data_IF_349964247667
#
_entry.id   IF_349964247667
#
_cell.length_a   1.000
_cell.length_b   1.000
_cell.length_c   1.000
_cell.angle_alpha   90.00
_cell.angle_beta   90.00
_cell.angle_gamma   90.00
#
_symmetry.space_group_name_H-M   'P 1'
#
loop_
_entity.id
_entity.type
_entity.pdbx_description
1 polymer ?
#
# COMPACT_ATOMS: atom_id res chain seq x y z
N UNK A 1 7.87 -21.79 58.14
CA UNK A 1 8.54 -20.92 58.92
C UNK A 1 10.18 -20.91 58.25
N UNK A 2 10.68 -19.42 57.66
CA UNK A 2 12.35 -19.11 57.81
C UNK A 2 13.11 -20.08 57.20
N UNK A 3 13.77 -19.42 56.41
CA UNK A 3 15.77 -19.69 56.05
C UNK A 3 15.65 -18.80 54.69
N UNK A 4 16.42 -17.96 55.30
CA UNK A 4 17.50 -16.90 54.89
C UNK A 4 18.85 -17.64 55.60
N UNK A 5 20.00 -16.95 55.35
CA UNK A 5 20.30 -15.95 54.95
C UNK A 5 21.90 -15.95 53.85
N UNK A 6 22.52 -15.38 52.77
CA UNK A 6 23.57 -14.75 53.03
C UNK A 6 25.29 -15.35 52.88
N UNK A 7 25.59 -15.11 51.36
CA UNK A 7 27.35 -14.73 51.75
C UNK A 7 27.59 -14.86 50.08
N UNK A 8 27.98 -13.39 49.49
CA UNK A 8 29.67 -12.51 49.29
C UNK A 8 29.94 -12.79 48.68
N UNK A 9 30.20 -11.39 47.75
CA UNK A 9 31.26 -11.51 46.85
C UNK A 9 32.93 -12.15 46.22
N UNK A 10 33.13 -12.38 45.02
CA UNK A 10 34.40 -12.22 44.89
C UNK A 10 34.79 -11.73 43.16
N UNK A 11 34.95 -10.58 43.43
CA UNK A 11 35.89 -9.79 42.21
C UNK A 11 36.18 -10.63 41.15
N UNK A 12 36.46 -10.39 39.74
CA UNK A 12 37.53 -10.14 38.95
C UNK A 12 37.30 -8.72 38.16
N UNK A 13 38.33 -7.73 38.22
CA UNK A 13 38.08 -7.44 37.27
C UNK A 13 39.17 -7.19 35.71
N UNK A 14 38.73 -5.69 35.30
CA UNK A 14 39.52 -5.63 33.53
C UNK A 14 39.28 -6.56 32.65
N UNK A 15 38.81 -5.93 31.52
CA UNK A 15 39.39 -4.63 30.38
C UNK A 15 37.79 -4.03 30.31
N UNK A 16 37.91 -2.73 29.95
CA UNK A 16 38.18 -1.93 28.73
C UNK A 16 37.60 -2.23 27.43
N UNK A 17 36.27 -1.74 27.26
CA UNK A 17 36.00 -0.67 25.67
C UNK A 17 35.16 -0.31 25.58
N UNK A 18 34.89 1.17 25.58
CA UNK A 18 33.68 1.97 25.22
C UNK A 18 32.81 1.40 23.85
N UNK A 19 31.63 0.84 23.62
CA UNK A 19 30.63 1.31 22.92
C UNK A 19 29.74 2.33 22.74
N UNK A 20 30.63 3.53 22.47
CA UNK A 20 30.11 4.61 21.77
C UNK A 20 30.73 5.07 20.49
N UNK A 21 30.09 4.56 19.41
CA UNK A 21 30.40 4.85 18.00
C UNK A 21 29.19 4.47 16.74
N UNK A 22 28.07 4.77 17.25
CA UNK A 22 26.67 4.49 16.28
C UNK A 22 25.97 5.31 16.38
N UNK A 23 25.94 6.38 16.89
CA UNK A 23 24.35 7.36 17.41
C UNK A 23 25.00 8.93 16.52
N UNK A 24 26.27 9.01 16.48
CA UNK A 24 26.14 10.53 16.23
C UNK A 24 25.93 10.58 14.47
N UNK A 25 25.77 9.66 13.42
CA UNK A 25 25.93 9.95 12.58
C UNK A 25 24.61 10.26 11.55
N UNK A 26 23.20 10.29 12.34
CA UNK A 26 22.03 10.87 12.07
C UNK A 26 21.58 12.42 12.25
N UNK A 27 22.56 12.85 12.68
CA UNK A 27 22.34 14.60 13.05
C UNK A 27 23.27 15.43 12.36
N UNK A 28 23.79 14.58 11.38
CA UNK A 28 24.26 15.57 10.47
C UNK A 28 24.41 15.26 8.68
N UNK A 29 22.85 14.85 8.15
CA UNK A 29 22.73 14.80 7.49
C UNK A 29 21.58 15.43 6.94
N UNK A 30 20.79 16.42 7.98
CA UNK A 30 19.71 17.20 7.96
C UNK A 30 19.80 18.21 7.79
N UNK A 31 21.31 18.91 7.73
CA UNK A 31 21.87 20.39 7.70
C UNK A 31 22.63 20.74 6.87
N UNK A 32 22.38 19.80 5.23
CA UNK A 32 23.03 19.94 3.96
C UNK A 32 22.26 20.49 3.41
N UNK A 33 20.32 20.53 3.78
CA UNK A 33 19.89 21.03 2.98
C UNK A 33 19.46 22.66 2.98
N UNK A 34 20.48 23.02 3.61
CA UNK A 34 19.80 24.49 3.39
C UNK A 34 21.09 25.37 3.40
N UNK A 35 21.18 25.54 2.20
CA UNK A 35 22.18 27.17 1.57
C UNK A 35 22.49 25.77 0.16
N UNK A 36 21.92 26.12 -0.56
CA UNK A 36 22.60 26.43 -2.20
C UNK A 36 21.46 26.91 -3.14
N UNK A 37 20.13 27.48 -2.88
CA UNK A 37 19.76 28.72 -3.47
C UNK A 37 20.43 29.93 -4.08
N UNK A 38 21.59 29.71 -4.90
CA UNK A 38 22.22 31.01 -5.32
C UNK A 38 22.80 30.54 -6.85
N UNK A 39 21.94 30.44 -7.48
CA UNK A 39 21.83 29.83 -8.74
C UNK A 39 23.07 31.70 -9.34
N UNK A 40 24.45 31.31 -9.13
CA UNK A 40 25.31 32.20 -9.63
C UNK A 40 25.39 31.31 -11.09
N UNK A 41 25.05 31.60 -12.00
CA UNK A 41 24.73 31.14 -13.62
C UNK A 41 26.26 32.02 -13.70
N UNK A 42 27.36 31.72 -13.41
CA UNK A 42 28.79 32.45 -14.45
C UNK A 42 27.92 31.89 -16.16
N UNK A 43 27.33 32.70 -16.83
CA UNK A 43 27.02 33.02 -17.89
C UNK A 43 28.54 33.26 -18.72
N UNK A 44 29.53 32.68 -19.31
CA UNK A 44 30.70 32.25 -20.14
C UNK A 44 30.01 32.55 -21.66
N UNK A 45 29.85 34.16 -21.92
CA UNK A 45 29.67 34.07 -23.15
C UNK A 45 30.46 33.84 -24.20
N UNK A 46 30.33 33.36 -24.85
CA UNK A 46 30.57 32.66 -26.39
C UNK A 46 32.11 33.78 -27.07
N UNK A 47 33.14 34.39 -26.13
CA UNK A 47 34.00 34.54 -26.98
C UNK A 47 35.18 33.36 -27.23
N UNK A 48 35.75 32.83 -28.58
CA UNK A 48 36.74 32.45 -28.87
C UNK A 48 38.15 33.04 -28.12
N UNK A 49 38.41 32.62 -26.57
CA UNK A 49 39.58 33.07 -26.06
C UNK A 49 40.88 32.68 -27.36
N UNK A 50 40.83 33.83 -28.07
CA UNK A 50 42.04 33.80 -28.96
C UNK A 50 43.26 34.07 -27.99
N UNK A 51 44.39 33.04 -27.91
CA UNK A 51 45.18 33.41 -27.03
C UNK A 51 46.24 34.15 -27.26
N UNK A 52 45.83 35.46 -26.75
CA UNK A 52 47.15 36.93 -27.22
C UNK A 52 48.42 36.61 -26.65
N UNK A 53 49.35 36.86 -27.44
CA UNK A 53 50.73 36.50 -27.17
C UNK A 53 51.07 36.84 -25.69
N UNK A 54 50.67 37.81 -24.69
CA UNK A 54 51.15 37.82 -23.63
C UNK A 54 50.56 36.59 -22.85
N UNK A 55 49.74 36.16 -23.31
CA UNK A 55 48.91 34.53 -22.25
C UNK A 55 49.86 33.27 -22.59
N UNK A 56 50.67 33.41 -23.92
CA UNK A 56 51.07 32.42 -24.05
C UNK A 56 52.73 32.14 -22.92
N UNK A 57 53.13 33.21 -22.93
CA UNK A 57 54.23 33.47 -21.69
C UNK A 57 54.58 33.17 -20.23
N UNK A 58 52.93 33.08 -19.99
CA UNK A 58 52.72 32.89 -18.26
C UNK A 58 52.52 31.63 -18.35
N UNK A 59 53.19 30.21 -17.39
CA UNK A 59 52.71 29.00 -17.31
C UNK A 59 51.31 28.76 -16.53
N UNK A 60 51.13 29.33 -15.65
CA UNK A 60 49.75 29.48 -15.06
C UNK A 60 48.57 29.69 -15.60
N UNK A 61 48.92 30.66 -16.53
CA UNK A 61 47.35 31.63 -17.37
C UNK A 61 46.85 30.34 -18.75
N UNK A 62 48.97 29.52 -19.11
CA UNK A 62 48.08 28.27 -19.91
C UNK A 62 47.77 26.97 -19.47
N UNK A 63 48.12 26.88 -17.75
CA UNK A 63 47.61 26.09 -17.09
C UNK A 63 45.64 26.29 -17.16
N UNK A 64 45.53 27.60 -16.41
CA UNK A 64 44.17 27.51 -16.07
C UNK A 64 43.33 27.57 -17.28
N UNK A 65 43.99 28.17 -19.25
CA UNK A 65 43.15 27.98 -19.98
C UNK A 65 42.82 26.28 -20.66
N UNK A 66 43.95 25.43 -20.31
CA UNK A 66 43.49 23.44 -20.15
C UNK A 66 42.42 23.33 -19.75
N UNK A 67 42.50 24.01 -18.03
CA UNK A 67 41.95 23.21 -17.24
C UNK A 67 40.17 23.81 -17.71
N UNK A 68 39.95 24.95 -18.26
CA UNK A 68 38.89 25.52 -18.53
C UNK A 68 38.61 24.42 -20.01
N UNK A 69 39.10 24.49 -20.84
CA UNK A 69 38.86 23.72 -22.07
C UNK A 69 38.24 22.09 -21.09
N UNK A 70 39.21 21.56 -20.29
CA UNK A 70 38.70 20.73 -19.90
C UNK A 70 37.30 20.07 -19.42
N UNK A 71 37.15 21.61 -18.41
CA UNK A 71 35.89 21.50 -18.00
C UNK A 71 34.86 21.72 -18.68
N UNK A 72 35.02 22.64 -19.77
CA UNK A 72 34.09 22.49 -20.83
C UNK A 72 33.53 21.39 -21.67
N UNK A 73 34.83 20.21 -21.95
CA UNK A 73 34.61 19.05 -22.09
C UNK A 73 33.06 18.24 -21.48
N UNK A 74 33.80 18.08 -19.94
CA UNK A 74 33.20 17.42 -18.73
C UNK A 74 31.88 17.44 -19.03
N UNK A 75 31.67 19.27 -18.49
CA UNK A 75 30.19 19.60 -18.77
C UNK A 75 29.61 19.45 -19.86
N UNK A 76 29.58 19.53 -21.16
CA UNK A 76 29.26 19.23 -22.52
C UNK A 76 28.89 17.08 -22.33
N UNK A 77 29.91 16.38 -21.72
CA UNK A 77 29.77 14.97 -21.61
C UNK A 77 28.50 14.87 -20.62
N UNK A 78 28.41 15.39 -19.76
CA UNK A 78 27.37 15.66 -18.35
C UNK A 78 26.13 15.73 -19.09
N UNK A 79 26.16 17.24 -20.13
CA UNK A 79 24.34 17.28 -20.23
C UNK A 79 24.19 16.15 -21.52
N UNK A 80 24.93 15.77 -22.73
CA UNK A 80 24.63 14.68 -23.25
C UNK A 80 23.81 13.38 -22.56
N UNK A 81 25.04 13.17 -21.42
CA UNK A 81 24.45 12.10 -20.48
C UNK A 81 23.35 12.23 -20.23
N UNK A 82 22.61 13.33 -19.52
CA UNK A 82 21.52 13.81 -18.98
C UNK A 82 20.14 13.74 -19.78
N UNK A 83 20.11 14.03 -21.04
CA UNK A 83 20.06 13.84 -22.17
C UNK A 83 19.18 12.82 -22.73
N UNK A 84 20.66 11.44 -22.83
CA UNK A 84 20.23 10.34 -22.79
C UNK A 84 19.34 9.40 -22.14
N UNK A 85 19.85 9.72 -20.75
CA UNK A 85 19.11 9.00 -19.69
C UNK A 85 17.92 9.44 -19.31
N UNK A 86 16.98 11.00 -19.45
CA UNK A 86 16.48 11.44 -19.79
C UNK A 86 14.86 10.78 -20.81
N UNK A 87 15.79 10.74 -21.85
CA UNK A 87 14.91 9.95 -23.24
C UNK A 87 15.05 8.56 -23.07
N UNK A 88 15.93 7.71 -22.23
CA UNK A 88 15.57 6.58 -22.16
C UNK A 88 14.59 6.31 -21.07
N UNK A 89 14.41 7.33 -19.40
CA UNK A 89 13.54 7.23 -18.75
C UNK A 89 12.05 7.16 -19.31
N UNK A 90 11.92 8.16 -20.52
CA UNK A 90 11.01 8.05 -21.24
C UNK A 90 10.30 7.57 -22.28
N UNK A 91 11.08 6.58 -22.84
CA UNK A 91 10.90 5.74 -23.14
C UNK A 91 10.65 4.10 -22.79
N UNK A 92 10.85 4.21 -21.34
CA UNK A 92 10.73 3.17 -20.02
C UNK A 92 9.21 3.62 -20.10
N UNK A 93 8.86 4.37 -19.57
CA UNK A 93 7.54 5.28 -19.11
C UNK A 93 6.78 5.04 -19.68
N UNK A 94 7.11 4.91 -21.33
CA UNK A 94 5.76 4.56 -22.74
C UNK A 94 6.02 2.84 -22.78
N UNK A 95 6.83 2.18 -22.81
CA UNK A 95 6.78 0.72 -22.65
C UNK A 95 5.78 0.00 -21.40
N UNK A 96 6.22 1.18 -20.59
CA UNK A 96 5.06 0.89 -19.04
C UNK A 96 3.62 0.99 -19.43
N UNK A 97 3.64 2.29 -19.89
CA UNK A 97 1.80 3.03 -20.33
C UNK A 97 1.35 2.09 -21.05
N UNK A 98 1.96 1.41 -21.79
CA UNK A 98 1.72 0.50 -23.15
C UNK A 98 1.28 -1.11 -22.66
N UNK A 99 2.35 -1.10 -21.91
CA UNK A 99 2.28 -2.53 -20.94
C UNK A 99 0.94 -2.52 -20.24
N UNK A 100 0.99 -0.89 -19.64
CA UNK A 100 -0.42 -1.08 -18.28
C UNK A 100 -1.99 -1.11 -19.37
N UNK A 101 -1.64 -0.06 -20.07
CA UNK A 101 -2.91 -0.47 -21.18
C UNK A 101 -3.26 -1.66 -22.06
N UNK A 102 -2.29 -2.88 -22.08
CA UNK A 102 -2.56 -3.85 -22.93
C UNK A 102 -3.16 -4.67 -21.80
N UNK A 103 -2.21 -4.85 -20.43
CA UNK A 103 -2.71 -5.63 -19.46
C UNK A 103 -4.62 -4.98 -18.37
N UNK A 104 -4.50 -3.98 -18.69
CA UNK A 104 -6.13 -3.51 -18.61
C UNK A 104 -6.55 -3.62 -19.89
N UNK A 105 -6.61 -3.89 -20.80
CA UNK A 105 -7.31 -4.42 -22.00
C UNK A 105 -7.65 -5.82 -21.65
N UNK A 106 -6.81 -6.38 -21.25
CA UNK A 106 -6.74 -8.16 -21.10
C UNK A 106 -7.72 -8.43 -19.75
N UNK A 107 -7.60 -7.85 -18.90
CA UNK A 107 -8.14 -7.91 -17.95
C UNK A 107 -9.80 -7.67 -18.19
N UNK A 108 -9.91 -6.20 -18.79
CA UNK A 108 -11.73 -6.29 -19.06
C UNK A 108 -12.10 -7.33 -20.04
N UNK A 109 -11.01 -7.72 -21.11
CA UNK A 109 -11.28 -8.82 -21.86
C UNK A 109 -11.90 -9.90 -20.90
N UNK A 110 -11.30 -10.87 -20.48
CA UNK A 110 -11.14 -11.77 -18.92
C UNK A 110 -12.46 -11.25 -18.41
N UNK A 111 -12.76 -10.29 -17.88
CA UNK A 111 -14.20 -10.16 -16.75
C UNK A 111 -15.06 -9.79 -17.53
N UNK A 112 -15.01 -9.96 -19.08
CA UNK A 112 -16.34 -9.80 -19.38
C UNK A 112 -16.60 -11.58 -19.95
N UNK A 113 -15.75 -12.53 -20.83
CA UNK A 113 -15.41 -13.47 -20.61
C UNK A 113 -15.96 -14.45 -19.50
N UNK A 114 -15.39 -13.52 -18.31
CA UNK A 114 -16.05 -14.78 -17.09
C UNK A 114 -16.92 -14.38 -16.15
N UNK A 115 -17.97 -13.04 -16.93
CA UNK A 115 -18.85 -12.41 -16.25
C UNK A 115 -20.15 -13.67 -16.24
N UNK A 116 -20.50 -14.71 -17.20
CA UNK A 116 -21.69 -15.24 -17.30
C UNK A 116 -21.22 -16.45 -15.95
N UNK A 117 -20.15 -16.50 -15.51
CA UNK A 117 -19.32 -17.93 -15.03
C UNK A 117 -19.06 -17.30 -13.32
N UNK A 118 -19.08 -15.71 -13.10
CA UNK A 118 -19.22 -15.17 -11.91
C UNK A 118 -20.73 -15.84 -10.51
N UNK A 119 -20.34 -16.08 -9.38
CA UNK A 119 -21.37 -16.66 -8.09
C UNK A 119 -22.58 -15.97 -8.58
N UNK A 120 -22.35 -14.35 -8.73
CA UNK A 120 -23.62 -13.60 -9.18
C UNK A 120 -24.65 -14.00 -10.52
N UNK A 121 -24.05 -14.54 -10.86
CA UNK A 121 -24.38 -14.87 -12.71
C UNK A 121 -25.24 -15.92 -12.52
N UNK A 122 -23.61 -17.12 -12.20
CA UNK A 122 -24.29 -18.97 -11.46
C UNK A 122 -26.27 -18.55 -10.76
N UNK A 123 -25.88 -17.65 -9.48
CA UNK A 123 -26.53 -17.63 -8.35
C UNK A 123 -28.13 -16.87 -9.11
N UNK A 124 -28.30 -16.02 -9.71
CA UNK A 124 -29.28 -15.41 -10.59
C UNK A 124 -30.03 -16.38 -11.62
N UNK A 125 -29.13 -17.72 -12.42
CA UNK A 125 -29.50 -18.25 -13.48
C UNK A 125 -30.18 -19.27 -12.03
N UNK A 126 -30.06 -19.73 -11.12
CA UNK A 126 -30.58 -20.62 -9.90
C UNK A 126 -31.85 -20.03 -9.85
N UNK A 127 -31.73 -18.89 -9.13
CA UNK A 127 -33.16 -18.85 -8.54
C UNK A 127 -33.93 -17.74 -9.72
N UNK A 128 -33.84 -17.89 -11.21
CA UNK A 128 -34.52 -17.58 -12.21
C UNK A 128 -35.10 -18.98 -12.56
N UNK A 129 -34.91 -19.83 -12.26
CA UNK A 129 -35.46 -21.26 -12.27
C UNK A 129 -36.52 -21.56 -11.26
N UNK A 130 -36.84 -21.00 -9.89
CA UNK A 130 -37.95 -20.73 -8.75
C UNK A 130 -39.02 -20.02 -8.36
N UNK A 131 -40.49 -20.51 -8.48
CA UNK A 131 -40.83 -19.93 -7.98
C UNK A 131 -41.29 -17.93 -7.62
N UNK A 132 -41.58 -17.14 -8.49
CA UNK A 132 -41.36 -15.75 -8.51
C UNK A 132 -41.80 -15.15 -6.88
N UNK A 133 -42.81 -15.93 -6.04
CA UNK A 133 -42.87 -15.43 -4.91
C UNK A 133 -41.70 -15.50 -3.68
N UNK A 134 -40.52 -16.62 -4.03
CA UNK A 134 -40.13 -16.94 -3.16
C UNK A 134 -38.27 -16.44 -3.91
N UNK A 135 -38.19 -16.19 -5.16
CA UNK A 135 -36.99 -15.75 -5.39
C UNK A 135 -36.38 -14.40 -4.95
N UNK A 136 -36.35 -13.60 -3.74
CA UNK A 136 -36.43 -11.85 -3.39
C UNK A 136 -35.51 -12.65 -1.95
N UNK A 137 -36.25 -13.73 -1.77
CA UNK A 137 -35.46 -14.12 -0.29
C UNK A 137 -34.19 -14.86 -0.68
N UNK A 138 -34.31 -16.10 -1.49
CA UNK A 138 -32.72 -16.02 -1.89
C UNK A 138 -32.12 -14.89 -2.42
N UNK A 139 -32.19 -14.45 -3.41
CA UNK A 139 -31.48 -13.02 -3.54
C UNK A 139 -31.26 -12.22 -2.26
N UNK A 140 -32.09 -12.19 -1.55
CA UNK A 140 -31.65 -11.21 -0.03
C UNK A 140 -30.19 -12.40 0.39
N UNK A 141 -30.87 -13.65 0.55
CA UNK A 141 -29.66 -14.60 1.52
C UNK A 141 -28.33 -14.48 0.66
N UNK A 142 -28.57 -14.43 -0.47
CA UNK A 142 -27.37 -14.45 -1.20
C UNK A 142 -26.65 -13.15 -0.88
N UNK A 143 -27.21 -12.22 -1.36
CA UNK A 143 -26.43 -10.93 -0.85
C UNK A 143 -26.25 -10.39 0.42
N UNK A 144 -26.75 -11.07 1.21
CA UNK A 144 -25.86 -11.06 2.83
C UNK A 144 -25.20 -12.07 2.78
N UNK A 145 -24.86 -12.94 2.28
CA UNK A 145 -23.33 -14.18 2.45
C UNK A 145 -22.45 -13.23 1.45
N UNK A 146 -22.88 -12.44 0.23
CA UNK A 146 -21.89 -11.51 -0.32
C UNK A 146 -21.45 -10.55 0.20
N UNK A 147 -21.92 -9.98 1.28
CA UNK A 147 -21.59 -8.57 1.86
C UNK A 147 -20.74 -9.30 3.05
N UNK A 148 -21.25 -9.96 3.71
CA UNK A 148 -20.22 -11.03 4.92
C UNK A 148 -18.97 -11.59 4.26
N UNK A 149 -18.88 -12.11 2.82
CA UNK A 149 -17.42 -12.15 2.50
C UNK A 149 -17.04 -11.35 1.77
N UNK A 150 -17.73 -9.98 1.63
CA UNK A 150 -16.56 -8.75 1.40
C UNK A 150 -15.65 -8.37 2.70
N UNK A 151 -16.82 -8.19 3.76
CA UNK A 151 -16.34 -7.46 5.05
C UNK A 151 -15.38 -8.75 5.44
N UNK A 152 -15.08 -10.03 5.34
CA UNK A 152 -14.05 -10.59 5.81
C UNK A 152 -12.69 -10.63 4.53
N UNK A 153 -13.11 -10.57 3.82
CA UNK A 153 -12.02 -10.13 2.79
C UNK A 153 -11.05 -9.05 3.97
N UNK A 154 -11.99 -7.57 3.28
CA UNK A 154 -11.54 -6.75 3.97
C UNK A 154 -10.65 -6.57 4.79
N UNK A 155 -11.20 -7.14 5.98
CA UNK A 155 -10.62 -7.54 7.40
C UNK A 155 -9.38 -8.52 7.48
N UNK A 156 -9.58 -9.23 6.44
CA UNK A 156 -7.82 -10.00 6.20
C UNK A 156 -6.90 -8.68 5.88
N UNK A 157 -7.42 -8.40 4.58
CA UNK A 157 -6.53 -7.65 4.02
C UNK A 157 -6.13 -6.75 4.47
N UNK A 158 -6.46 -5.82 5.30
CA UNK A 158 -6.26 -5.12 6.56
C UNK A 158 -5.27 -5.61 7.63
N UNK A 159 -5.37 -6.83 7.91
CA UNK A 159 -4.23 -7.35 8.99
C UNK A 159 -2.87 -7.46 7.80
N UNK A 160 -3.67 -8.30 6.82
CA UNK A 160 -2.12 -8.38 5.88
C UNK A 160 -1.06 -7.04 5.75
N UNK A 161 -1.89 -6.31 5.23
CA UNK A 161 -1.45 -4.65 4.71
C UNK A 161 -0.58 -3.71 5.64
N UNK A 162 -1.02 -4.24 6.93
CA UNK A 162 -0.59 -3.61 8.17
C UNK A 162 0.86 -5.02 8.91
N UNK A 163 1.44 -6.11 8.08
CA UNK A 163 2.74 -6.56 8.50
C UNK A 163 2.05 -7.70 9.39
N UNK A 164 1.13 -7.82 9.71
CA UNK A 164 0.30 -8.67 10.63
C UNK A 164 0.43 -10.16 9.73
N UNK A 165 0.35 -11.39 10.94
CA UNK A 165 0.26 -12.66 10.85
C UNK A 165 -0.43 -13.36 9.78
N UNK A 166 -0.28 -14.18 9.01
CA UNK A 166 -1.20 -15.21 8.40
C UNK A 166 -2.35 -15.29 9.07
N UNK A 167 -2.10 -16.01 10.25
CA UNK A 167 -2.61 -16.75 11.52
C UNK A 167 -4.16 -15.44 11.45
N UNK A 168 -3.41 -14.74 12.35
CA UNK A 168 -4.26 -13.16 12.13
C UNK A 168 -5.31 -13.02 11.43
N UNK A 169 -5.01 -13.00 10.07
CA UNK A 169 -4.91 -12.03 9.59
C UNK A 169 -6.45 -13.60 8.54
N UNK A 170 -6.83 -14.90 8.73
CA UNK A 170 -7.31 -15.83 8.54
C UNK A 170 -8.53 -15.67 9.83
N UNK A 171 -8.10 -15.46 10.96
CA UNK A 171 -8.82 -15.43 12.13
C UNK A 171 -9.57 -14.68 11.72
N UNK A 172 -9.31 -12.92 11.44
CA UNK A 172 -10.49 -12.05 10.90
C UNK A 172 -11.05 -12.48 9.88
N UNK A 173 -10.59 -13.13 9.03
CA UNK A 173 -11.85 -13.52 8.01
C UNK A 173 -12.66 -14.32 8.28
N UNK A 174 -12.01 -15.88 9.36
CA UNK A 174 -13.27 -16.41 9.86
C UNK A 174 -14.70 -15.39 10.63
N UNK A 175 -13.96 -15.25 11.78
CA UNK A 175 -14.79 -14.18 12.46
C UNK A 175 -15.99 -13.49 11.90
N UNK A 176 -15.40 -12.46 10.71
CA UNK A 176 -16.08 -11.75 9.86
C UNK A 176 -16.68 -12.27 8.96
N UNK A 177 -16.93 -13.50 8.57
CA UNK A 177 -17.49 -14.27 7.73
C UNK A 177 -18.80 -15.30 8.16
N UNK A 178 -18.91 -15.70 9.74
CA UNK A 178 -19.55 -16.20 10.19
C UNK A 178 -20.64 -15.22 10.66
N UNK A 179 -21.65 -16.04 10.61
CA UNK A 179 -23.02 -15.30 11.28
C UNK A 179 -23.66 -15.59 12.46
N UNK A 180 -23.85 -14.97 13.14
CA UNK A 180 -23.96 -15.77 14.86
C UNK A 180 -25.55 -15.38 14.88
N UNK A 181 -26.16 -16.50 15.74
CA UNK A 181 -27.51 -16.65 16.02
C UNK A 181 -28.75 -15.59 15.96
N UNK A 182 -27.87 -14.73 16.70
CA UNK A 182 -29.01 -13.24 16.86
C UNK A 182 -28.61 -12.62 15.48
N UNK A 183 -27.89 -12.78 14.60
CA UNK A 183 -27.90 -12.09 13.38
C UNK A 183 -29.22 -12.72 12.23
N UNK A 184 -28.68 -14.24 12.71
CA UNK A 184 -29.75 -14.90 12.39
C UNK A 184 -31.00 -14.84 12.40
N UNK A 185 -31.44 -14.72 13.68
CA UNK A 185 -32.76 -14.33 13.85
C UNK A 185 -33.43 -12.89 13.90
N UNK A 186 -32.49 -12.15 13.29
CA UNK A 186 -33.00 -10.67 12.75
C UNK A 186 -33.13 -10.74 11.31
N UNK A 187 -32.37 -11.73 10.82
CA UNK A 187 -32.31 -11.72 9.25
C UNK A 187 -33.67 -12.69 9.40
N UNK A 188 -34.33 -13.38 9.89
CA UNK A 188 -35.54 -14.27 9.69
C UNK A 188 -36.76 -13.38 9.56
N UNK A 189 -36.38 -12.81 10.91
CA UNK A 189 -37.64 -11.65 11.11
C UNK A 189 -37.69 -10.36 10.15
N UNK A 190 -36.33 -9.87 9.50
CA UNK A 190 -36.22 -9.27 8.54
C UNK A 190 -36.89 -9.86 6.80
N UNK A 191 -36.56 -10.48 6.57
CA UNK A 191 -37.18 -11.72 5.45
C UNK A 191 -38.83 -11.83 5.90
N UNK A 192 -39.15 -12.30 6.85
CA UNK A 192 -40.64 -12.55 7.08
C UNK A 192 -41.17 -10.96 6.73
N UNK A 193 -41.04 -10.18 7.23
CA UNK A 193 -41.68 -9.00 7.25
C UNK A 193 -41.94 -8.42 5.77
N UNK A 194 -40.46 -8.30 4.66
CA UNK A 194 -40.60 -8.07 3.67
C UNK A 194 -41.37 -8.79 2.74
N UNK A 195 -40.79 -10.54 2.86
CA UNK A 195 -41.42 -11.40 1.56
C UNK A 195 -42.88 -12.42 2.07
N UNK A 196 -43.36 -12.38 3.27
CA UNK A 196 -44.40 -13.27 3.99
C UNK A 196 -45.05 -12.41 4.44
N UNK A 197 -45.26 -11.04 4.46
CA UNK A 197 -46.46 -10.06 5.07
C UNK A 197 -46.61 -10.36 6.14
N UNK A 198 -45.32 -11.22 7.05
CA UNK A 198 -45.55 -11.12 8.90
C UNK A 198 -45.31 -9.40 9.13
N UNK A 199 -46.59 -8.99 10.33
CA UNK A 199 -46.63 -7.86 10.88
C UNK A 199 -45.38 -7.55 11.35
N UNK A 200 -44.99 -6.54 11.46
CA UNK A 200 -43.36 -5.81 11.87
C UNK A 200 -43.98 -5.72 13.78
N UNK A 201 -44.83 -5.85 13.94
CA UNK A 201 -45.04 -4.78 15.42
C UNK A 201 -45.32 -6.38 15.94
N UNK A 202 -45.35 -7.10 15.40
CA UNK A 202 -45.52 -8.77 16.01
C UNK A 202 -44.47 -9.40 15.97
N UNK A 203 -43.54 -9.02 14.93
CA UNK A 203 -41.98 -9.32 14.85
C UNK A 203 -41.18 -8.88 16.01
N UNK A 204 -41.59 -7.94 16.26
CA UNK A 204 -40.90 -6.88 17.11
C UNK A 204 -40.80 -7.86 19.08
N UNK A 205 -41.88 -8.47 19.14
CA UNK A 205 -41.86 -9.39 20.45
C UNK A 205 -41.16 -10.61 20.83
N UNK A 206 -40.33 -10.92 19.92
CA UNK A 206 -39.41 -12.36 19.59
C UNK A 206 -38.11 -11.36 20.22
N UNK A 207 -37.80 -11.94 21.26
CA UNK A 207 -36.39 -11.78 22.14
C UNK A 207 -34.94 -12.01 21.44
N UNK A 208 -33.46 -11.86 21.44
CA UNK A 208 -32.33 -11.95 20.98
C UNK A 208 -32.39 -13.46 20.91
N UNK A 209 -33.35 -14.41 21.50
CA UNK A 209 -33.04 -16.07 21.38
C UNK A 209 -34.12 -16.05 19.91
N UNK A 210 -35.23 -15.60 20.02
CA UNK A 210 -36.38 -15.89 18.81
C UNK A 210 -37.30 -15.99 19.85
N UNK A 211 -37.68 -16.01 20.94
CA UNK A 211 -38.65 -16.34 21.66
C UNK A 211 -39.53 -14.91 22.52
N UNK A 212 -40.97 -15.14 22.54
CA UNK A 212 -41.73 -14.60 23.18
C UNK A 212 -41.53 -14.58 24.89
N UNK A 213 -41.53 -13.13 25.11
CA UNK A 213 -41.51 -13.14 26.80
C UNK A 213 -42.69 -13.63 27.58
N UNK A 214 -41.93 -14.54 28.71
CA UNK A 214 -43.14 -14.93 29.46
C UNK A 214 -43.74 -14.20 29.99
N UNK A 215 -44.91 -13.82 29.69
CA UNK A 215 -46.16 -12.92 31.05
C UNK A 215 -46.10 -14.08 32.15
N UNK A 216 -45.77 -13.75 33.54
CA UNK A 216 -45.66 -14.48 34.39
C UNK A 216 -47.30 -14.45 34.79
#
# INVERSE_FOLDING_TARGET
>A
MLRTPVKTLNTKICLIEPMTSKFVFYGMILSLFAILNTTQIFAIESEEIKAAEKIKNNPVMMQILKKIEQSKKILAEIQEGKKIQSQQNKAIQEARNIANARLNEEIDRMNRDNEPFTSQSAFAKFVSKKPIGIQGIYLSMFNYQQDKIKSAQSAKDRILAGGGKAKDAWDAYYKNSATSRVQMISLNKDFNVKYANADATTQQVFDSKGKIPRTD
#
